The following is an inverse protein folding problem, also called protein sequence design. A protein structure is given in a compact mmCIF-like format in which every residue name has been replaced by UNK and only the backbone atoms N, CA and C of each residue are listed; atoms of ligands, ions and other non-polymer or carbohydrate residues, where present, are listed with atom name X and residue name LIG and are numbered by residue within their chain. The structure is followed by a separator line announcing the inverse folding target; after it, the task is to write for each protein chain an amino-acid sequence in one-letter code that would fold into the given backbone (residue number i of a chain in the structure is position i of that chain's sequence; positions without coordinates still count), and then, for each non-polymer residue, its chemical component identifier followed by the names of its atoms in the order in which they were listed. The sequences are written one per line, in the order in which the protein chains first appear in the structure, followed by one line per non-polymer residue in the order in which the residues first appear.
data_IF_637639780489
#
_entry.id   IF_637639780489
#
_cell.length_a   1.000
_cell.length_b   1.000
_cell.length_c   1.000
_cell.angle_alpha   90.00
_cell.angle_beta   90.00
_cell.angle_gamma   90.00
#
_symmetry.space_group_name_H-M   'P 1'
#
loop_
_entity.id
_entity.type
_entity.pdbx_description
1 polymer ?
#
# COMPACT_ATOMS: atom_id res chain seq x y z
N UNK A 1 4.71 -33.18 27.03
CA UNK A 1 4.94 -33.41 25.93
C UNK A 1 3.68 -32.94 24.79
N UNK A 2 4.08 -31.94 23.63
CA UNK A 2 4.84 -31.61 23.31
C UNK A 2 4.99 -31.46 22.32
N UNK A 3 3.94 -30.81 21.12
CA UNK A 3 4.20 -30.76 19.80
C UNK A 3 3.99 -29.01 19.79
N UNK A 4 5.39 -28.32 19.71
CA UNK A 4 5.43 -26.45 19.23
C UNK A 4 4.50 -26.77 17.82
N UNK A 5 4.11 -25.68 17.87
CA UNK A 5 3.03 -24.89 16.47
C UNK A 5 4.27 -24.87 15.99
N UNK A 6 4.37 -25.26 15.03
CA UNK A 6 4.99 -25.06 13.81
C UNK A 6 4.77 -25.50 12.41
N UNK A 7 3.28 -25.17 12.35
CA UNK A 7 2.87 -25.40 11.53
C UNK A 7 2.70 -24.34 10.25
N UNK A 8 3.65 -23.54 10.15
CA UNK A 8 3.64 -22.60 9.44
C UNK A 8 4.58 -22.54 8.24
N UNK A 9 5.44 -24.00 8.24
CA UNK A 9 6.46 -24.04 6.96
C UNK A 9 5.52 -24.53 6.11
N UNK A 10 4.14 -24.29 6.11
CA UNK A 10 3.63 -24.49 4.39
C UNK A 10 2.20 -24.81 4.79
N UNK A 11 1.58 -24.18 4.69
CA UNK A 11 -0.24 -24.73 4.78
C UNK A 11 -0.82 -25.67 3.74
N UNK A 12 -1.31 -26.50 4.40
CA UNK A 12 -1.44 -27.31 2.99
C UNK A 12 -2.66 -27.51 2.54
N UNK A 13 -3.69 -26.91 3.38
CA UNK A 13 -5.06 -26.15 3.09
C UNK A 13 -5.37 -24.84 2.85
N UNK A 14 -4.60 -24.28 3.47
CA UNK A 14 -5.03 -22.57 3.33
C UNK A 14 -3.74 -22.07 2.44
N UNK A 15 -4.34 -21.36 1.14
CA UNK A 15 -2.67 -21.20 0.48
C UNK A 15 -2.47 -19.48 1.43
N UNK A 16 -1.08 -19.21 1.44
CA UNK A 16 -0.59 -18.27 2.02
C UNK A 16 0.59 -17.64 0.90
N UNK A 17 0.58 -16.14 0.68
CA UNK A 17 1.53 -15.49 -0.15
C UNK A 17 2.71 -16.06 -0.04
N UNK A 18 3.41 -16.22 -0.35
CA UNK A 18 5.62 -15.68 -0.35
C UNK A 18 5.27 -14.50 -0.28
N UNK A 19 6.71 -14.15 0.58
CA UNK A 19 7.16 -12.94 1.06
C UNK A 19 7.56 -12.18 -0.45
N UNK A 20 7.95 -13.32 -1.83
CA UNK A 20 8.05 -12.66 -2.72
C UNK A 20 6.65 -11.86 -3.04
N UNK A 21 5.74 -12.84 -3.30
CA UNK A 21 4.59 -12.11 -3.72
C UNK A 21 3.84 -11.30 -3.28
N UNK A 22 4.22 -11.04 -1.53
CA UNK A 22 3.74 -10.28 -0.95
C UNK A 22 4.62 -8.29 -1.41
N UNK A 23 5.78 -8.88 -1.40
CA UNK A 23 6.38 -7.50 -2.44
C UNK A 23 6.19 -7.13 -3.64
N UNK A 24 6.52 -8.10 -4.53
CA UNK A 24 5.64 -7.79 -5.84
C UNK A 24 4.54 -7.23 -5.54
N UNK A 25 3.33 -7.39 -5.31
CA UNK A 25 2.25 -7.09 -4.37
C UNK A 25 2.71 -5.34 -4.06
N UNK A 26 3.20 -4.80 -3.26
CA UNK A 26 3.37 -3.65 -2.57
C UNK A 26 3.75 -2.82 -4.08
N UNK A 27 4.68 -3.40 -4.74
CA UNK A 27 5.70 -2.54 -5.77
C UNK A 27 4.47 -2.05 -6.56
N UNK A 28 3.56 -2.92 -7.25
CA UNK A 28 2.09 -2.79 -8.11
C UNK A 28 1.40 -1.76 -7.22
N UNK A 29 1.19 -2.06 -6.30
CA UNK A 29 0.16 -0.65 -5.22
C UNK A 29 0.75 0.17 -5.27
N UNK A 30 2.09 0.12 -4.80
CA UNK A 30 2.58 1.74 -4.89
C UNK A 30 3.11 2.55 -6.25
N UNK A 31 3.24 1.90 -7.01
CA UNK A 31 3.05 2.17 -8.79
C UNK A 31 1.40 2.89 -8.99
N UNK A 32 0.57 1.99 -8.60
CA UNK A 32 -0.63 2.20 -8.83
C UNK A 32 -1.20 3.46 -8.08
N UNK A 33 -0.60 4.02 -6.87
CA UNK A 33 -0.78 5.40 -6.64
C UNK A 33 -0.20 6.56 -6.80
N UNK A 34 1.26 6.06 -7.20
CA UNK A 34 1.40 7.02 -8.03
C UNK A 34 0.59 7.58 -9.37
N UNK A 35 0.40 6.74 -10.05
CA UNK A 35 -0.08 6.85 -11.20
C UNK A 35 -1.09 7.84 -10.93
N UNK A 36 -2.12 7.93 -9.51
CA UNK A 36 -2.99 8.56 -9.08
C UNK A 36 -3.01 9.95 -8.51
N UNK A 37 -1.41 10.50 -8.79
CA UNK A 37 -0.95 11.61 -8.33
C UNK A 37 -0.30 11.64 -6.76
N UNK A 38 0.09 10.47 -6.35
CA UNK A 38 0.99 10.44 -4.95
C UNK A 38 2.17 10.84 -5.55
N UNK A 39 2.94 11.84 -4.52
CA UNK A 39 4.35 11.77 -4.95
C UNK A 39 4.89 10.57 -4.52
N UNK A 40 5.94 10.63 -5.10
CA UNK A 40 6.75 8.70 -5.46
C UNK A 40 7.56 8.57 -3.65
N UNK A 41 7.73 9.68 -3.18
CA UNK A 41 8.57 9.90 -1.75
C UNK A 41 7.52 9.33 -1.25
N UNK A 42 6.31 9.84 -0.96
CA UNK A 42 5.31 9.89 -0.24
C UNK A 42 4.41 8.56 -0.11
N UNK A 43 4.63 8.07 -1.35
CA UNK A 43 3.86 6.91 -1.36
C UNK A 43 5.20 5.59 -1.09
N UNK A 44 6.41 5.93 -0.67
CA UNK A 44 7.26 5.20 -0.39
C UNK A 44 6.99 4.58 1.14
N UNK A 45 6.69 6.45 2.03
CA UNK A 45 6.80 6.15 3.25
C UNK A 45 5.86 5.64 3.88
N UNK A 46 4.75 5.47 3.01
CA UNK A 46 3.42 4.53 3.48
C UNK A 46 3.49 3.27 3.60
N UNK A 47 2.81 2.72 5.28
CA UNK A 47 2.60 1.73 5.36
C UNK A 47 1.73 0.42 4.70
N UNK A 48 1.55 -0.33 4.17
CA UNK A 48 1.39 -1.33 3.15
C UNK A 48 -0.13 -1.77 3.37
N UNK A 49 -1.13 -1.52 4.38
CA UNK A 49 -2.00 -0.85 4.93
C UNK A 49 -2.38 -0.13 4.25
N UNK A 50 -2.49 1.14 4.78
CA UNK A 50 -1.95 2.76 4.44
C UNK A 50 -2.61 2.89 2.55
N UNK A 51 -1.70 2.13 1.90
CA UNK A 51 -1.72 1.92 0.60
C UNK A 51 -2.97 1.21 -0.07
N UNK A 52 -3.04 0.04 0.68
CA UNK A 52 -4.39 -0.69 0.80
C UNK A 52 -5.56 -0.28 0.54
N UNK A 53 -5.92 0.48 1.93
CA UNK A 53 -7.11 1.39 2.26
C UNK A 53 -7.67 2.18 1.04
N UNK A 54 -6.05 3.17 0.93
CA UNK A 54 -6.36 4.53 -0.19
C UNK A 54 -6.89 3.71 -1.85
N UNK A 55 -6.39 2.66 -2.14
CA UNK A 55 -6.43 1.99 -2.86
C UNK A 55 -8.03 1.59 -3.37
N UNK A 56 -8.96 1.31 -2.14
CA UNK A 56 -10.11 0.82 -2.32
C UNK A 56 -11.30 1.94 -3.17
N UNK A 57 -10.88 3.21 -2.66
CA UNK A 57 -11.66 4.36 -3.03
C UNK A 57 -10.64 5.69 -3.67
N UNK A 58 -10.40 5.17 -5.38
CA UNK A 58 -9.20 6.00 -6.17
C UNK A 58 -9.62 7.60 -6.18
N UNK A 59 -10.82 7.79 -6.06
CA UNK A 59 -11.52 9.01 -6.57
C UNK A 59 -11.20 9.99 -5.08
N UNK A 60 -11.35 10.01 -4.21
CA UNK A 60 -10.88 9.81 -3.17
C UNK A 60 -9.39 10.37 -2.81
N UNK A 61 -8.44 9.55 -3.34
CA UNK A 61 -7.05 9.31 -3.13
C UNK A 61 -7.13 10.93 -4.34
N UNK A 62 -7.80 10.79 -5.69
CA UNK A 62 -7.38 11.96 -6.77
C UNK A 62 -7.71 13.55 -5.96
N UNK A 63 -8.87 13.50 -5.25
CA UNK A 63 -9.21 14.72 -4.84
C UNK A 63 -8.37 15.18 -3.67
N UNK A 64 -8.42 14.15 -2.75
CA UNK A 64 -7.02 14.27 -1.75
C UNK A 64 -5.71 15.01 -2.80
N UNK A 65 -5.14 14.25 -3.30
CA UNK A 65 -3.71 15.00 -4.03
C UNK A 65 -4.12 16.38 -4.64
N UNK A 66 -5.49 16.84 -5.45
CA UNK A 66 -5.64 18.01 -5.53
C UNK A 66 -5.74 18.84 -4.79
N UNK A 67 -6.65 18.61 -3.53
CA UNK A 67 -6.59 19.18 -2.11
C UNK A 67 -5.04 19.79 -1.29
N UNK A 68 -4.42 18.92 -1.53
CA UNK A 68 -2.72 19.35 -0.90
C UNK A 68 -2.05 19.84 -1.97
N UNK A 69 -2.28 19.66 -3.33
CA UNK A 69 -1.53 20.70 -4.16
C UNK A 69 -1.82 21.97 -4.00
N UNK A 70 -3.49 22.40 -3.89
CA UNK A 70 -4.06 23.21 -3.99
C UNK A 70 -3.60 24.08 -2.63
N UNK A 71 -3.11 23.68 -1.45
CA UNK A 71 -3.14 23.77 -0.29
C UNK A 71 -2.10 24.41 -0.07
N UNK A 72 -0.76 23.88 -1.26
CA UNK A 72 0.87 23.97 -1.14
C UNK A 72 1.21 25.04 -2.04
N UNK A 73 -0.20 25.35 -2.93
CA UNK A 73 0.12 26.44 -3.35
C UNK A 73 -0.25 27.88 -2.95
N UNK A 74 -1.41 27.57 -1.97
CA UNK A 74 -2.04 28.94 -1.43
C UNK A 74 -1.00 29.14 -0.20
N UNK A 75 0.29 28.04 0.44
CA UNK A 75 0.85 28.65 1.37
C UNK A 75 2.53 29.08 0.81
N UNK A 76 2.52 29.42 -0.64
CA UNK A 76 3.36 29.69 -1.20
C UNK A 76 3.23 31.20 -1.58
N UNK A 77 2.16 31.73 -1.20
CA UNK A 77 1.35 33.40 -1.87
C UNK A 77 1.17 33.57 -0.66
#
# INVERSE_FOLDING_TARGET
MGTGRTLNKKPRTRPVKSEGERRRRQKVQKKRLIGLGVAGADAQKLAPETVRIMLKRPAKVKLAVARKAAKAVAAVV
#
